data_IF_985331091831
#
_entry.id   IF_985331091831
#
_cell.length_a   1.000
_cell.length_b   1.000
_cell.length_c   1.000
_cell.angle_alpha   90.00
_cell.angle_beta   90.00
_cell.angle_gamma   90.00
#
_symmetry.space_group_name_H-M   'P 1'
#
loop_
_entity.id
_entity.type
_entity.pdbx_description
1 polymer ?
#
# COMPACT_ATOMS: atom_id res chain seq x y z
N UNK A 1 9.41 -19.09 -10.86
CA UNK A 1 8.56 -17.67 -11.63
C UNK A 1 7.68 -18.35 -13.03
N UNK A 2 7.06 -17.72 -13.22
CA UNK A 2 6.30 -17.94 -14.15
C UNK A 2 6.93 -17.95 -15.57
N UNK A 3 7.76 -17.82 -16.10
CA UNK A 3 8.87 -17.80 -17.14
C UNK A 3 9.35 -18.98 -17.13
N UNK A 4 10.24 -19.64 -15.77
CA UNK A 4 10.59 -20.69 -15.31
C UNK A 4 9.24 -22.30 -15.47
N UNK A 5 8.05 -21.90 -14.72
CA UNK A 5 7.04 -22.92 -15.48
C UNK A 5 6.71 -23.30 -16.50
N UNK A 6 7.12 -22.10 -17.41
CA UNK A 6 6.24 -22.29 -18.73
C UNK A 6 7.17 -22.02 -19.75
N UNK A 7 8.51 -22.00 -20.01
CA UNK A 7 9.39 -21.68 -20.70
C UNK A 7 8.73 -19.85 -21.49
N UNK A 8 8.00 -19.38 -21.10
CA UNK A 8 7.61 -17.96 -21.35
C UNK A 8 8.90 -16.97 -21.03
N UNK A 9 8.64 -16.24 -22.40
CA UNK A 9 10.11 -15.24 -22.28
C UNK A 9 9.40 -14.02 -21.73
N UNK A 10 10.78 -13.69 -20.74
CA UNK A 10 10.59 -12.43 -19.66
C UNK A 10 10.98 -11.25 -20.95
N UNK A 11 9.64 -10.04 -20.94
CA UNK A 11 9.76 -8.90 -21.74
C UNK A 11 9.82 -7.44 -20.97
N UNK A 12 10.87 -6.73 -20.98
CA UNK A 12 10.62 -5.23 -20.17
C UNK A 12 10.81 -4.06 -21.17
N UNK A 13 10.24 -2.92 -20.81
CA UNK A 13 10.64 -1.84 -21.54
C UNK A 13 11.60 -1.11 -22.04
N UNK A 14 11.85 -0.51 -22.73
CA UNK A 14 13.25 0.24 -23.06
C UNK A 14 14.26 0.61 -22.01
N UNK A 15 15.52 0.71 -22.38
CA UNK A 15 16.21 1.37 -20.72
C UNK A 15 16.21 0.22 -19.81
N UNK A 16 15.64 -0.73 -19.83
CA UNK A 16 15.56 -1.94 -18.38
C UNK A 16 16.76 -2.28 -18.72
N UNK A 17 17.40 -2.61 -17.23
CA UNK A 17 18.38 -3.51 -17.00
C UNK A 17 18.58 -4.58 -15.89
N UNK A 18 18.32 -5.96 -16.00
CA UNK A 18 18.29 -6.59 -15.01
C UNK A 18 19.27 -7.39 -14.68
N UNK A 19 19.44 -8.45 -14.13
CA UNK A 19 20.55 -9.33 -14.11
C UNK A 19 20.32 -10.64 -14.20
N UNK A 20 18.94 -10.74 -14.85
CA UNK A 20 18.60 -12.45 -15.69
C UNK A 20 18.26 -11.94 -16.79
N UNK A 21 18.09 -12.70 -18.03
CA UNK A 21 17.59 -12.68 -19.14
C UNK A 21 16.47 -12.28 -19.33
N UNK A 22 16.56 -10.94 -20.37
CA UNK A 22 14.81 -10.74 -20.43
C UNK A 22 14.97 -10.34 -21.62
N UNK A 23 14.22 -10.16 -22.81
CA UNK A 23 13.48 -9.34 -23.72
C UNK A 23 13.75 -7.83 -23.70
N UNK A 24 14.50 -6.82 -24.10
CA UNK A 24 14.67 -5.36 -23.95
C UNK A 24 13.89 -4.93 -24.97
N UNK A 25 12.42 -4.27 -25.00
CA UNK A 25 11.61 -4.57 -25.80
C UNK A 25 12.46 -2.80 -26.32
N UNK A 26 12.45 -2.92 -27.86
CA UNK A 26 12.08 -0.86 -28.45
C UNK A 26 10.93 -0.39 -28.61
N UNK A 27 11.00 1.38 -28.45
CA UNK A 27 9.86 1.45 -28.92
C UNK A 27 9.11 1.44 -30.31
N UNK A 28 7.75 0.78 -30.39
CA UNK A 28 6.90 0.38 -31.61
C UNK A 28 7.40 -1.04 -31.85
N UNK A 29 8.05 -1.68 -30.60
CA UNK A 29 8.05 -3.20 -31.21
C UNK A 29 6.76 -3.65 -31.04
N UNK A 30 6.54 -5.09 -32.20
CA UNK A 30 5.35 -5.72 -32.03
C UNK A 30 6.08 -6.87 -31.95
N UNK A 31 4.60 -7.76 -30.90
CA UNK A 31 4.71 -9.01 -30.54
C UNK A 31 3.32 -9.60 -31.01
N UNK A 32 3.87 -11.04 -31.59
CA UNK A 32 2.64 -11.74 -32.24
C UNK A 32 1.86 -12.79 -31.37
N UNK A 33 0.65 -12.24 -31.14
CA UNK A 33 0.03 -13.55 -29.85
C UNK A 33 -1.16 -14.19 -30.71
N UNK A 34 -1.23 -15.51 -31.49
CA UNK A 34 -2.17 -15.84 -32.06
C UNK A 34 -2.56 -14.52 -33.50
N UNK A 35 -3.45 -14.81 -33.27
CA UNK A 35 -4.65 -13.41 -34.06
C UNK A 35 -4.58 -12.07 -33.56
N UNK A 36 -4.29 -11.75 -32.43
CA UNK A 36 -3.85 -10.39 -32.01
C UNK A 36 -2.33 -9.67 -31.99
N UNK A 37 -2.40 -8.62 -31.51
CA UNK A 37 -0.78 -8.03 -31.26
C UNK A 37 -0.89 -7.20 -30.19
N UNK A 38 0.52 -6.95 -29.85
CA UNK A 38 0.89 -5.72 -29.13
C UNK A 38 1.88 -5.32 -29.41
N UNK A 39 1.78 -3.97 -29.16
CA UNK A 39 2.54 -3.07 -29.68
C UNK A 39 3.32 -2.23 -28.12
N UNK A 40 4.60 -2.74 -28.28
CA UNK A 40 5.57 -1.79 -27.26
C UNK A 40 5.31 -0.15 -27.39
N UNK A 41 4.50 0.94 -26.52
CA UNK A 41 4.63 2.26 -26.81
C UNK A 41 5.81 2.77 -24.97
N UNK A 42 7.28 2.82 -26.00
CA UNK A 42 8.17 3.66 -24.40
C UNK A 42 6.76 5.27 -24.05
N UNK A 43 6.73 4.80 -23.14
CA UNK A 43 6.17 5.86 -22.29
C UNK A 43 7.02 6.11 -20.46
N UNK A 44 8.31 6.74 -20.92
CA UNK A 44 8.59 6.98 -19.61
C UNK A 44 8.01 8.52 -19.04
N UNK A 45 8.11 8.17 -17.65
CA UNK A 45 7.34 8.94 -16.91
C UNK A 45 7.50 8.28 -15.33
N UNK A 46 6.54 7.52 -15.16
CA UNK A 46 6.62 7.35 -13.79
C UNK A 46 8.40 6.40 -13.58
N UNK A 47 8.51 5.50 -14.63
CA UNK A 47 10.18 5.21 -14.64
C UNK A 47 10.55 5.34 -15.89
N UNK A 48 12.11 5.23 -16.24
CA UNK A 48 12.33 5.58 -17.43
C UNK A 48 12.32 4.57 -18.23
N UNK A 49 11.73 3.38 -18.14
CA UNK A 49 11.51 2.11 -18.96
C UNK A 49 10.01 1.85 -19.02
N UNK A 50 9.46 2.19 -18.11
CA UNK A 50 8.17 2.36 -18.75
C UNK A 50 7.12 2.40 -20.04
N UNK A 51 6.37 1.54 -19.99
CA UNK A 51 6.36 1.34 -21.67
C UNK A 51 4.63 0.98 -21.39
N UNK A 52 3.57 1.77 -22.13
CA UNK A 52 2.23 0.90 -22.37
C UNK A 52 1.93 -0.27 -23.20
N UNK A 53 1.45 -1.19 -23.92
CA UNK A 53 0.97 -2.23 -24.53
C UNK A 53 -0.19 -2.25 -25.04
N UNK A 54 -0.15 -1.57 -26.55
CA UNK A 54 -1.56 -1.46 -27.17
C UNK A 54 -1.83 -3.13 -27.83
N UNK A 55 -2.70 -3.31 -27.40
CA UNK A 55 -3.38 -4.58 -28.23
C UNK A 55 -4.65 -3.92 -29.35
N UNK A 56 -3.85 -4.44 -30.47
CA UNK A 56 -4.53 -4.31 -31.70
C UNK A 56 -5.33 -6.06 -32.33
N UNK A 57 -6.24 -6.14 -32.33
CA UNK A 57 -7.25 -6.54 -32.65
C UNK A 57 -6.86 -7.52 -33.94
N UNK A 58 -7.80 -8.93 -34.35
CA UNK A 58 -7.22 -9.49 -35.92
C UNK A 58 -7.20 -8.68 -36.64
N UNK A 59 -8.29 -7.63 -36.77
CA UNK A 59 -8.08 -6.53 -37.76
C UNK A 59 -7.04 -5.54 -38.00
N UNK A 60 -6.23 -5.42 -36.74
CA UNK A 60 -5.45 -4.23 -36.70
C UNK A 60 -5.79 -2.97 -36.49
N UNK A 61 -7.07 -3.21 -35.77
CA UNK A 61 -7.76 -1.91 -34.94
C UNK A 61 -6.93 -1.57 -33.54
N UNK A 62 -6.76 -0.65 -33.00
CA UNK A 62 -6.62 -0.05 -31.59
C UNK A 62 -7.81 -0.43 -30.61
N UNK A 63 -7.48 -2.06 -29.57
CA UNK A 63 -8.60 -2.48 -28.86
C UNK A 63 -9.08 -2.08 -27.40
N UNK A 64 -7.49 -2.07 -26.95
CA UNK A 64 -7.36 -1.93 -25.47
C UNK A 64 -5.12 -1.00 -25.20
N UNK A 65 -5.63 -0.48 -24.49
CA UNK A 65 -4.09 -0.17 -23.84
C UNK A 65 -4.08 -0.19 -22.14
N UNK A 66 -2.94 -1.13 -22.19
CA UNK A 66 -2.45 -1.93 -20.24
C UNK A 66 -1.15 -0.34 -20.81
N UNK A 67 -1.98 0.68 -19.63
CA UNK A 67 -1.21 1.97 -19.63
C UNK A 67 0.12 2.04 -18.44
N UNK A 68 -0.09 0.29 -18.01
CA UNK A 68 0.96 0.14 -16.46
C UNK A 68 0.46 1.63 -15.94
N UNK A 69 1.49 2.05 -15.12
CA UNK A 69 1.08 2.71 -14.32
C UNK A 69 1.62 4.37 -15.11
N UNK A 70 2.05 4.78 -16.19
CA UNK A 70 1.80 6.05 -17.24
C UNK A 70 0.70 6.82 -16.93
N UNK A 71 -1.05 5.79 -17.16
CA UNK A 71 -2.25 6.78 -16.61
C UNK A 71 -2.87 5.63 -16.20
N UNK A 72 -3.47 6.39 -15.17
CA UNK A 72 -4.53 5.67 -14.66
C UNK A 72 -5.82 6.56 -14.62
N UNK A 73 -7.07 5.61 -14.16
CA UNK A 73 -8.03 6.59 -14.45
C UNK A 73 -8.30 7.57 -13.23
N UNK A 74 -8.66 9.02 -14.06
CA UNK A 74 -8.16 10.06 -13.24
C UNK A 74 -7.10 10.61 -12.39
N UNK A 75 -6.40 10.12 -13.03
CA UNK A 75 -4.58 10.52 -12.18
C UNK A 75 -3.80 10.14 -13.25
N UNK A 76 -2.34 9.91 -13.02
CA UNK A 76 -1.30 9.51 -13.77
C UNK A 76 -0.31 8.75 -12.49
N UNK A 77 0.92 7.90 -13.08
CA UNK A 77 2.01 7.85 -12.34
C UNK A 77 2.70 9.15 -11.63
N UNK A 78 3.19 8.80 -10.43
CA UNK A 78 3.80 9.76 -9.99
C UNK A 78 5.39 9.73 -10.51
N UNK A 79 6.00 10.83 -10.51
CA UNK A 79 7.52 10.88 -11.24
C UNK A 79 8.74 10.60 -10.85
N UNK A 80 8.57 10.06 -9.37
CA UNK A 80 9.39 10.81 -8.31
C UNK A 80 9.89 9.52 -7.10
N UNK A 81 10.28 8.02 -8.21
CA UNK A 81 9.86 6.79 -7.98
C UNK A 81 11.58 6.80 -8.18
N UNK A 82 11.70 7.02 -9.34
CA UNK A 82 12.58 6.56 -10.41
C UNK A 82 13.97 7.66 -10.33
N UNK A 83 14.04 8.21 -9.42
CA UNK A 83 15.19 9.51 -9.52
C UNK A 83 16.59 8.57 -8.84
N UNK A 84 16.95 8.83 -9.60
CA UNK A 84 18.78 8.09 -9.74
C UNK A 84 19.53 9.40 -10.85
N UNK A 85 20.77 8.88 -10.03
CA UNK A 85 21.64 9.83 -11.33
C UNK A 85 21.44 11.28 -12.03
N UNK A 86 20.83 11.07 -13.23
CA UNK A 86 21.06 12.78 -13.62
C UNK A 86 19.49 13.11 -14.12
N UNK A 87 18.53 12.53 -13.29
CA UNK A 87 17.01 12.79 -13.45
C UNK A 87 16.31 13.15 -12.17
N UNK A 88 15.93 14.39 -12.19
CA UNK A 88 15.13 14.92 -11.47
C UNK A 88 13.45 14.46 -11.30
N UNK A 89 12.75 14.68 -10.50
CA UNK A 89 11.74 14.64 -10.52
C UNK A 89 10.49 15.39 -11.37
N UNK A 90 11.33 16.61 -11.84
CA UNK A 90 10.29 17.54 -13.06
C UNK A 90 10.75 16.71 -14.23
N UNK A 91 12.12 16.81 -14.82
CA UNK A 91 12.44 15.75 -15.95
C UNK A 91 11.46 14.96 -15.79
N UNK A 92 11.60 13.66 -15.00
CA UNK A 92 10.19 12.66 -15.43
C UNK A 92 9.12 13.14 -15.10
N UNK A 93 8.40 14.26 -14.58
CA UNK A 93 7.30 14.60 -15.14
C UNK A 93 6.90 15.23 -16.51
N UNK A 94 8.50 15.98 -16.83
CA UNK A 94 8.49 16.34 -17.92
C UNK A 94 8.23 15.09 -19.26
N UNK A 95 9.19 13.86 -19.15
CA UNK A 95 9.10 12.55 -19.94
C UNK A 95 7.72 12.24 -20.05
N UNK A 96 6.54 11.98 -18.62
CA UNK A 96 5.57 11.63 -18.40
C UNK A 96 4.41 12.39 -19.14
N UNK A 97 4.28 13.74 -19.10
CA UNK A 97 3.63 15.06 -19.98
C UNK A 97 3.78 14.71 -21.81
N UNK A 98 5.34 13.85 -22.26
CA UNK A 98 5.51 13.96 -23.46
C UNK A 98 5.00 12.49 -23.63
N UNK A 99 4.55 11.50 -23.06
CA UNK A 99 4.79 9.87 -23.11
C UNK A 99 2.44 10.35 -23.34
N UNK A 100 1.99 11.36 -22.36
CA UNK A 100 0.97 11.14 -22.13
C UNK A 100 0.19 12.09 -24.06
N UNK A 101 0.64 12.72 -24.05
CA UNK A 101 0.47 14.16 -25.43
C UNK A 101 0.66 13.21 -26.75
N UNK A 102 2.17 12.68 -26.79
CA UNK A 102 2.60 12.42 -28.32
C UNK A 102 1.93 10.71 -28.67
N UNK A 103 1.82 10.00 -26.99
CA UNK A 103 1.67 8.25 -27.27
C UNK A 103 0.55 7.80 -27.05
N UNK A 104 -0.32 8.68 -25.92
CA UNK A 104 -1.59 8.13 -25.20
C UNK A 104 -3.04 8.95 -26.01
N UNK A 105 -2.41 10.26 -25.75
CA UNK A 105 -4.11 10.72 -26.54
C UNK A 105 -4.13 10.89 -27.79
N UNK A 106 -3.05 10.68 -28.72
CA UNK A 106 -3.48 10.23 -30.10
C UNK A 106 -4.09 8.62 -30.28
N UNK A 107 -4.40 8.30 -29.24
CA UNK A 107 -5.54 7.28 -29.45
C UNK A 107 -6.85 7.27 -29.94
N UNK A 108 -7.48 6.35 -30.79
CA UNK A 108 -8.74 6.87 -30.49
C UNK A 108 -9.37 6.40 -29.19
N UNK A 109 -10.47 7.30 -29.15
CA UNK A 109 -11.32 7.60 -27.97
C UNK A 109 -12.11 6.39 -27.11
N UNK A 110 -12.42 5.48 -28.12
CA UNK A 110 -12.73 4.12 -27.75
C UNK A 110 -11.81 3.02 -27.37
N UNK A 111 -10.67 3.31 -27.40
CA UNK A 111 -9.70 1.97 -26.97
C UNK A 111 -9.85 2.35 -25.37
N UNK A 112 -10.00 0.83 -25.08
CA UNK A 112 -10.35 0.65 -23.65
C UNK A 112 -8.83 0.87 -22.66
N UNK A 113 -8.76 1.72 -21.56
CA UNK A 113 -7.68 1.80 -20.72
C UNK A 113 -7.97 0.76 -19.54
N UNK A 114 -6.34 -0.17 -19.43
CA UNK A 114 -6.39 -1.44 -17.95
C UNK A 114 -4.93 -0.76 -17.69
N UNK A 115 -5.28 0.44 -16.25
CA UNK A 115 -4.07 0.55 -15.13
C UNK A 115 -3.97 -0.23 -14.55
N UNK A 116 -2.62 -0.47 -14.25
CA UNK A 116 -1.95 -1.50 -13.21
C UNK A 116 -2.37 -1.04 -12.11
N UNK A 117 -2.61 -0.40 -11.78
CA UNK A 117 -3.10 -0.03 -10.31
C UNK A 117 -4.41 0.72 -10.36
N UNK A 118 -5.32 1.05 -8.96
CA UNK A 118 -6.81 1.36 -8.80
C UNK A 118 -6.70 2.09 -7.36
N UNK A 119 -7.94 2.18 -7.06
CA UNK A 119 -8.24 3.26 -5.36
C UNK A 119 -7.61 2.33 -4.66
N UNK A 120 -6.71 3.02 -3.89
CA UNK A 120 -5.77 2.44 -2.50
C UNK A 120 -4.26 2.50 -2.65
N UNK A 121 -3.65 2.31 -4.06
CA UNK A 121 -2.49 2.28 -4.37
C UNK A 121 -1.87 3.31 -4.31
N UNK A 122 -0.17 3.39 -3.84
CA UNK A 122 0.21 4.34 -3.25
C UNK A 122 1.29 5.26 -4.37
N UNK A 123 0.73 4.73 -5.97
CA UNK A 123 1.52 5.05 -7.33
C UNK A 123 1.11 6.16 -7.81
N UNK A 124 0.03 6.64 -7.06
CA UNK A 124 -0.88 7.76 -7.86
C UNK A 124 -1.86 7.99 -6.36
N UNK A 125 -2.34 9.77 -6.71
CA UNK A 125 -2.51 10.44 -5.96
C UNK A 125 -4.54 10.19 -5.75
N UNK A 126 -5.11 9.76 -6.79
CA UNK A 126 -6.73 10.40 -6.76
C UNK A 126 -6.95 8.90 -8.17
N UNK A 127 -6.60 8.20 -7.27
CA UNK A 127 -6.90 6.87 -8.02
C UNK A 127 -8.63 6.17 -8.06
N UNK A 128 -9.13 6.70 -9.63
CA UNK A 128 -10.76 5.88 -9.29
C UNK A 128 -10.84 4.54 -8.45
N UNK A 129 -12.10 3.92 -8.63
CA UNK A 129 -12.47 2.76 -7.78
C UNK A 129 -12.85 1.93 -9.21
N UNK A 130 -13.08 2.58 -10.21
CA UNK A 130 -13.24 1.31 -11.55
C UNK A 130 -11.87 1.25 -11.69
N UNK A 131 -12.33 -0.79 -12.52
CA UNK A 131 -11.08 -0.63 -12.90
C UNK A 131 -10.81 -0.98 -14.52
N UNK A 132 -11.52 -0.52 -15.16
CA UNK A 132 -11.73 -0.11 -16.64
C UNK A 132 -12.43 1.16 -17.29
N UNK A 133 -11.49 1.85 -18.01
CA UNK A 133 -12.34 2.69 -18.46
C UNK A 133 -12.14 3.32 -19.97
N UNK A 134 -11.28 4.64 -20.92
CA UNK A 134 -11.56 4.39 -22.37
C UNK A 134 -10.75 5.82 -22.14
N UNK A 135 -9.79 6.00 -23.17
CA UNK A 135 -8.82 6.93 -23.50
C UNK A 135 -10.24 8.24 -23.44
N UNK A 136 -11.07 8.55 -24.06
CA UNK A 136 -12.26 9.45 -24.49
C UNK A 136 -12.65 10.01 -23.28
N UNK A 137 -12.74 9.08 -22.23
CA UNK A 137 -13.35 9.40 -21.33
C UNK A 137 -12.34 9.91 -20.12
N UNK A 138 -11.06 9.75 -20.54
CA UNK A 138 -9.69 9.68 -19.55
C UNK A 138 -9.41 11.21 -19.93
N UNK A 139 -9.44 11.94 -21.06
CA UNK A 139 -9.51 13.17 -22.45
C UNK A 139 -10.26 14.12 -21.55
N UNK A 140 -12.09 13.63 -21.54
CA UNK A 140 -12.73 14.81 -20.59
C UNK A 140 -12.60 14.78 -19.12
N UNK A 141 -12.04 13.82 -18.22
CA UNK A 141 -12.14 14.05 -16.76
C UNK A 141 -10.74 13.73 -16.37
N UNK A 142 -9.52 13.16 -16.69
CA UNK A 142 -8.17 13.34 -16.46
C UNK A 142 -7.62 14.61 -16.12
N UNK A 143 -7.27 15.13 -14.99
CA UNK A 143 -6.74 16.65 -14.78
C UNK A 143 -5.20 16.29 -16.24
N UNK A 144 -4.99 15.57 -15.97
CA UNK A 144 -3.75 15.07 -16.57
C UNK A 144 -3.64 15.23 -18.20
N UNK A 145 -4.55 14.99 -18.79
CA UNK A 145 -5.16 14.72 -19.97
C UNK A 145 -5.74 16.39 -21.04
N UNK A 146 -6.16 17.38 -20.22
CA UNK A 146 -6.65 18.78 -19.92
C UNK A 146 -5.91 18.86 -21.44
N UNK A 147 -6.54 19.35 -22.17
CA UNK A 147 -6.27 19.81 -23.83
C UNK A 147 -5.20 20.81 -24.22
N UNK A 148 -5.47 21.70 -23.18
CA UNK A 148 -4.96 23.36 -22.79
C UNK A 148 -3.78 22.99 -22.07
N UNK A 149 -3.47 22.66 -21.66
CA UNK A 149 -2.69 22.66 -20.38
C UNK A 149 -1.03 21.76 -20.90
N UNK A 150 -0.07 23.47 -20.17
CA UNK A 150 1.15 23.31 -20.77
C UNK A 150 1.79 22.29 -20.00
N UNK A 151 2.75 22.07 -20.68
CA UNK A 151 4.10 21.40 -19.88
C UNK A 151 4.64 21.52 -18.58
N UNK A 152 4.69 22.83 -18.11
CA UNK A 152 4.92 23.74 -16.84
C UNK A 152 3.98 23.64 -15.92
N UNK A 153 2.57 23.73 -16.46
CA UNK A 153 1.43 23.72 -15.54
C UNK A 153 1.22 21.76 -15.14
N UNK A 154 1.33 21.26 -15.86
CA UNK A 154 1.37 19.60 -15.58
C UNK A 154 2.51 19.55 -14.58
N UNK A 155 3.43 19.54 -14.54
CA UNK A 155 4.60 19.37 -14.09
C UNK A 155 4.47 19.96 -12.64
N UNK A 156 3.55 21.43 -12.35
CA UNK A 156 3.31 22.03 -11.33
C UNK A 156 2.31 20.76 -10.54
N UNK A 157 1.40 20.57 -11.32
CA UNK A 157 0.39 19.83 -10.86
C UNK A 157 0.84 18.51 -10.03
N UNK A 158 1.35 17.81 -11.14
CA UNK A 158 1.60 15.97 -10.80
C UNK A 158 2.78 16.06 -9.57
N UNK A 159 3.29 16.92 -9.37
CA UNK A 159 4.43 16.72 -8.48
C UNK A 159 3.26 17.71 -7.01
N UNK A 160 2.57 18.58 -7.19
CA UNK A 160 2.16 19.34 -5.76
C UNK A 160 1.49 18.15 -5.47
N UNK A 161 1.84 18.02 -3.81
CA UNK A 161 1.19 17.26 -2.75
C UNK A 161 1.37 15.93 -2.71
N UNK A 162 2.90 15.41 -3.64
CA UNK A 162 3.19 14.17 -3.38
C UNK A 162 3.57 13.80 -2.15
N UNK A 163 3.09 12.89 -1.34
CA UNK A 163 4.05 12.01 -0.01
C UNK A 163 5.13 11.47 -0.39
N UNK A 164 6.03 11.12 0.53
CA UNK A 164 7.20 10.33 0.16
C UNK A 164 6.82 8.85 -0.02
N UNK A 165 7.88 8.39 -0.88
CA UNK A 165 7.04 6.78 -1.48
C UNK A 165 7.27 6.47 -0.04
N UNK A 166 6.77 4.95 0.01
CA UNK A 166 6.93 4.16 0.89
C UNK A 166 8.30 3.47 0.78
N UNK A 167 8.96 3.47 2.26
CA UNK A 167 10.60 3.00 2.50
C UNK A 167 10.79 1.98 1.68
N UNK A 168 10.18 0.76 1.86
CA UNK A 168 10.54 -0.72 1.21
C UNK A 168 10.16 -0.60 -0.44
N UNK A 169 9.85 0.80 -1.53
CA UNK A 169 9.90 0.23 -2.44
C UNK A 169 11.57 0.32 -2.97
N UNK A 170 12.55 1.06 -2.47
CA UNK A 170 13.78 0.95 -3.45
C UNK A 170 13.87 -0.81 -3.03
N UNK A 171 13.59 -1.35 -2.22
CA UNK A 171 13.95 -2.74 -1.95
C UNK A 171 13.33 -3.73 -3.28
N UNK A 172 11.99 -3.50 -3.49
CA UNK A 172 10.94 -3.92 -4.45
C UNK A 172 11.99 -3.87 -5.81
N UNK A 173 11.93 -2.44 -5.88
CA UNK A 173 12.66 -1.85 -7.01
C UNK A 173 13.92 -3.20 -7.25
N UNK A 174 14.87 -3.14 -6.62
CA UNK A 174 16.43 -4.03 -6.64
C UNK A 174 15.70 -5.41 -6.74
N UNK A 175 14.69 -6.12 -6.01
CA UNK A 175 14.29 -7.52 -6.06
C UNK A 175 13.40 -7.62 -7.56
N UNK A 176 12.77 -6.52 -7.89
CA UNK A 176 12.36 -6.87 -9.41
C UNK A 176 13.65 -6.51 -10.55
N UNK A 177 14.47 -5.87 -10.09
CA UNK A 177 15.96 -6.28 -11.07
C UNK A 177 16.74 -7.35 -11.15
N UNK A 178 17.11 -7.63 -10.04
CA UNK A 178 17.79 -8.71 -9.73
C UNK A 178 16.99 -10.09 -9.88
N UNK A 179 15.82 -10.40 -9.89
CA UNK A 179 15.38 -11.29 -9.55
C UNK A 179 14.51 -11.64 -7.84
N UNK A 180 14.12 -12.66 -7.68
CA UNK A 180 13.50 -13.24 -6.51
C UNK A 180 13.15 -14.34 -6.70
N UNK A 181 13.34 -15.44 -5.26
CA UNK A 181 13.05 -16.64 -5.13
C UNK A 181 12.32 -17.31 -5.53
N UNK A 182 11.80 -18.42 -5.70
CA UNK A 182 10.52 -19.21 -6.05
C UNK A 182 9.71 -18.82 -5.06
N UNK A 183 8.35 -18.42 -5.02
CA UNK A 183 7.28 -18.24 -3.85
C UNK A 183 7.19 -19.41 -3.54
N UNK A 184 7.28 -20.71 -4.05
CA UNK A 184 6.97 -21.82 -3.65
C UNK A 184 8.34 -22.36 -2.22
N UNK A 185 9.33 -21.92 -3.03
CA UNK A 185 10.41 -22.67 -1.76
C UNK A 185 10.55 -21.24 -0.39
N UNK A 186 10.31 -20.08 -0.50
CA UNK A 186 9.27 -19.06 0.63
C UNK A 186 8.86 -20.10 1.61
N UNK A 187 7.72 -20.23 1.00
CA UNK A 187 6.46 -21.07 1.86
C UNK A 187 7.03 -21.81 2.27
N UNK A 188 7.75 -22.66 2.05
CA UNK A 188 8.03 -24.44 2.42
C UNK A 188 9.63 -23.96 3.27
N UNK A 189 10.29 -22.99 3.02
CA UNK A 189 11.05 -22.70 4.38
C UNK A 189 10.31 -21.98 5.29
N UNK A 190 9.28 -21.54 5.49
CA UNK A 190 8.99 -20.22 6.17
C UNK A 190 7.27 -20.95 6.81
N UNK A 191 6.50 -21.71 6.39
CA UNK A 191 5.73 -22.21 6.64
C UNK A 191 5.98 -23.61 7.78
N UNK A 192 6.62 -23.37 8.55
CA UNK A 192 6.72 -24.32 9.52
C UNK A 192 5.98 -23.74 11.04
N UNK A 193 4.91 -24.74 11.27
CA UNK A 193 4.71 -24.77 12.78
C UNK A 193 5.80 -24.56 13.93
N UNK A 194 5.06 -23.52 14.89
CA UNK A 194 6.46 -23.74 16.18
C UNK A 194 5.17 -23.89 17.25
N UNK A 195 5.24 -24.76 18.38
CA UNK A 195 5.28 -24.68 19.69
C UNK A 195 5.33 -23.53 20.45
N UNK A 196 4.63 -23.69 21.23
CA UNK A 196 4.51 -22.07 22.24
C UNK A 196 5.77 -21.95 22.51
N UNK A 197 6.35 -22.98 23.31
CA UNK A 197 8.05 -22.63 23.78
C UNK A 197 8.71 -22.34 22.77
N UNK A 198 8.81 -23.35 21.52
CA UNK A 198 9.94 -22.57 20.82
C UNK A 198 9.37 -21.29 19.71
N UNK A 199 8.07 -20.89 19.82
CA UNK A 199 7.42 -19.16 19.14
C UNK A 199 8.54 -18.13 20.30
N UNK A 200 8.03 -18.81 22.09
CA UNK A 200 8.44 -17.64 22.89
C UNK A 200 10.07 -17.75 22.39
N UNK A 201 10.91 -19.23 22.70
CA UNK A 201 12.00 -18.51 22.42
C UNK A 201 12.93 -18.07 21.20
N UNK A 202 12.31 -18.49 20.34
CA UNK A 202 12.80 -17.44 18.87
C UNK A 202 12.82 -16.20 19.01
N UNK A 203 11.39 -15.74 19.72
CA UNK A 203 10.56 -14.30 19.56
C UNK A 203 11.97 -13.72 20.86
N UNK A 204 11.86 -13.95 21.68
CA UNK A 204 13.14 -13.65 23.01
C UNK A 204 14.71 -13.58 22.41
N UNK A 205 15.37 -14.45 21.47
CA UNK A 205 16.30 -14.56 20.88
C UNK A 205 17.09 -14.13 19.87
N UNK A 206 16.14 -14.17 18.97
CA UNK A 206 16.14 -13.38 17.33
C UNK A 206 15.96 -11.75 17.12
N UNK A 207 15.17 -11.41 18.25
CA UNK A 207 14.37 -10.09 17.65
C UNK A 207 13.85 -9.56 16.80
N UNK A 208 13.40 -10.66 16.18
CA UNK A 208 11.84 -10.84 15.29
C UNK A 208 10.50 -10.37 15.49
N UNK A 209 9.89 -9.75 14.34
CA UNK A 209 8.48 -9.40 14.98
C UNK A 209 7.78 -10.61 15.40
N UNK A 210 7.15 -9.71 16.23
CA UNK A 210 5.65 -11.04 16.15
C UNK A 210 4.80 -10.02 15.83
N UNK A 211 4.45 -10.69 14.34
CA UNK A 211 3.43 -10.00 13.75
C UNK A 211 2.28 -11.12 13.84
N UNK A 212 0.84 -10.07 14.67
CA UNK A 212 -0.19 -10.73 14.50
C UNK A 212 -1.23 -10.13 13.11
N UNK A 213 -2.08 -11.05 12.73
CA UNK A 213 -2.41 -10.92 11.34
C UNK A 213 -4.13 -11.57 11.60
N UNK A 214 -4.31 -11.68 12.60
CA UNK A 214 -5.68 -12.19 12.62
C UNK A 214 -6.91 -11.26 12.59
N UNK A 215 -7.98 -11.42 12.85
CA UNK A 215 -9.16 -9.89 12.49
C UNK A 215 -8.66 -8.62 14.06
N UNK A 216 -8.70 -7.82 14.33
CA UNK A 216 -8.66 -6.31 14.90
C UNK A 216 -9.55 -7.17 15.82
N UNK A 217 -10.79 -7.73 15.94
CA UNK A 217 -11.39 -7.62 17.08
C UNK A 217 -11.45 -8.86 18.02
N UNK A 218 -10.21 -9.84 17.13
CA UNK A 218 -9.80 -10.83 18.23
C UNK A 218 -8.43 -10.54 18.63
N UNK A 219 -7.77 -9.91 17.82
CA UNK A 219 -6.64 -9.02 18.49
C UNK A 219 -6.82 -8.40 19.87
N UNK A 220 -7.87 -7.27 19.59
CA UNK A 220 -7.60 -6.30 20.99
C UNK A 220 -7.89 -7.08 21.83
N UNK A 221 -8.67 -8.33 21.88
CA UNK A 221 -9.63 -8.97 23.48
C UNK A 221 -8.28 -9.62 24.04
N UNK A 222 -7.33 -10.27 23.40
CA UNK A 222 -6.00 -10.54 23.66
C UNK A 222 -5.02 -10.77 22.32
N UNK A 223 -3.68 -10.33 22.78
CA UNK A 223 -2.65 -11.01 21.80
C UNK A 223 -1.14 -11.19 22.65
N UNK A 224 -0.05 -11.99 21.99
CA UNK A 224 0.87 -12.16 22.53
C UNK A 224 1.40 -10.98 22.99
N UNK A 225 2.28 -10.56 23.98
CA UNK A 225 2.94 -9.25 24.25
C UNK A 225 3.67 -8.78 23.57
N UNK A 226 3.92 -7.84 23.15
CA UNK A 226 4.94 -7.08 22.15
C UNK A 226 4.31 -7.30 20.73
N UNK A 227 3.53 -8.23 20.36
CA UNK A 227 3.04 -8.51 18.82
C UNK A 227 2.46 -6.88 18.34
N UNK A 228 2.52 -6.63 17.01
CA UNK A 228 2.52 -5.99 16.17
C UNK A 228 0.81 -6.23 15.37
N UNK A 229 0.04 -5.59 15.49
CA UNK A 229 -1.44 -6.06 14.78
C UNK A 229 -1.05 -5.68 13.55
N UNK A 230 -0.77 -6.19 12.09
CA UNK A 230 -1.35 -6.09 10.61
C UNK A 230 -2.15 -7.41 10.39
N UNK A 231 -3.85 -7.27 10.24
CA UNK A 231 -4.63 -8.40 10.05
C UNK A 231 -4.64 -8.55 8.19
N UNK A 232 -4.67 -9.53 8.34
CA UNK A 232 -4.27 -10.16 6.76
C UNK A 232 -5.83 -9.55 5.83
N UNK A 233 -6.72 -9.76 6.21
CA UNK A 233 -7.77 -9.01 5.69
C UNK A 233 -8.47 -7.56 5.15
N UNK A 234 -7.00 -6.93 5.67
CA UNK A 234 -7.20 -5.96 5.63
C UNK A 234 -6.35 -5.20 4.38
N UNK A 235 -5.41 -4.42 4.40
CA UNK A 235 -4.07 -3.28 3.52
C UNK A 235 -3.03 -4.30 3.89
N UNK A 236 -2.62 -5.65 4.59
CA UNK A 236 -2.03 -6.28 4.55
C UNK A 236 -0.48 -5.79 4.38
N UNK A 237 -0.25 -6.61 2.97
CA UNK A 237 1.25 -6.18 2.36
C UNK A 237 1.44 -4.85 2.52
N UNK A 238 0.99 -4.01 2.12
CA UNK A 238 1.41 -2.43 1.99
C UNK A 238 2.01 -1.69 3.45
N UNK A 239 0.80 -2.21 4.24
CA UNK A 239 1.11 -2.03 5.47
C UNK A 239 2.47 -2.92 6.22
N UNK A 240 2.83 -3.64 5.55
CA UNK A 240 3.86 -4.35 6.34
C UNK A 240 4.96 -3.83 5.69
N UNK A 241 5.29 -3.67 4.65
CA UNK A 241 5.68 -2.90 3.73
C UNK A 241 6.30 -1.53 4.25
N UNK A 242 5.10 -0.11 4.20
CA UNK A 242 5.73 0.31 5.39
C UNK A 242 5.77 0.80 6.01
N UNK A 243 5.09 0.13 7.38
CA UNK A 243 5.69 0.11 9.15
C UNK A 243 6.78 -0.64 9.09
N UNK A 244 7.38 -1.97 8.74
CA UNK A 244 7.80 -2.73 8.95
C UNK A 244 9.76 -1.55 8.40
N UNK A 245 9.66 -1.28 7.26
CA UNK A 245 10.65 -0.61 6.27
C UNK A 245 11.68 -2.18 5.30
N UNK A 246 12.27 -2.45 6.55
CA UNK A 246 13.48 -3.73 6.14
C UNK A 246 12.80 -4.79 5.89
N UNK A 247 12.98 -5.24 4.72
CA UNK A 247 12.72 -6.63 3.81
C UNK A 247 13.19 -7.66 4.50
N UNK A 248 14.34 -7.77 4.99
CA UNK A 248 15.04 -8.73 5.94
C UNK A 248 14.75 -8.87 6.83
N UNK A 249 14.06 -8.22 8.16
CA UNK A 249 13.48 -8.03 9.08
C UNK A 249 12.57 -9.77 9.46
N UNK A 250 13.07 -10.06 10.15
CA UNK A 250 13.02 -11.60 10.58
C UNK A 250 11.02 -11.62 11.58
N UNK A 251 10.82 -11.98 10.97
CA UNK A 251 8.60 -12.30 11.52
C UNK A 251 8.77 -13.36 12.11
N UNK A 252 8.12 -13.56 12.86
CA UNK A 252 7.10 -14.67 13.78
C UNK A 252 5.28 -14.42 13.39
N UNK A 253 4.46 -15.28 13.00
CA UNK A 253 3.50 -15.09 12.80
C UNK A 253 2.63 -15.98 13.57
N UNK A 254 1.58 -14.68 14.03
CA UNK A 254 0.49 -15.36 14.24
C UNK A 254 -0.93 -14.95 13.56
N UNK A 255 -1.18 -16.38 12.54
CA UNK A 255 -2.18 -16.13 12.10
C UNK A 255 -3.69 -16.83 12.13
N UNK A 256 -4.66 -16.45 11.81
CA UNK A 256 -5.65 -17.21 12.11
C UNK A 256 -5.29 -18.98 11.33
N UNK A 257 -5.72 -19.46 11.77
CA UNK A 257 -5.51 -21.35 11.28
C UNK A 257 -6.20 -21.25 10.00
N UNK A 258 -5.35 -22.33 8.92
CA UNK A 258 -5.28 -22.38 8.38
C UNK A 258 -5.11 -21.13 7.29
N UNK A 259 -4.51 -19.84 7.51
CA UNK A 259 -4.06 -18.89 6.56
C UNK A 259 -2.82 -18.45 6.60
N UNK A 260 -2.11 -19.50 6.79
CA UNK A 260 -0.54 -19.29 7.02
C UNK A 260 0.11 -19.39 5.97
N UNK A 261 0.10 -19.75 4.92
CA UNK A 261 0.77 -19.84 3.32
C UNK A 261 0.41 -18.81 3.11
N UNK A 262 -1.15 -18.54 2.84
CA UNK A 262 -1.58 -17.42 2.55
C UNK A 262 -0.95 -16.03 2.77
N UNK A 263 -0.61 -16.35 3.93
CA UNK A 263 0.29 -14.85 5.08
C UNK A 263 1.33 -14.27 4.80
N UNK A 264 2.21 -15.85 4.43
CA UNK A 264 3.72 -15.88 4.37
C UNK A 264 3.46 -15.17 2.24
N UNK A 265 2.69 -16.17 1.63
CA UNK A 265 2.76 -15.94 0.05
C UNK A 265 2.28 -14.22 -0.12
N UNK A 266 1.00 -13.26 1.00
CA UNK A 266 1.14 -12.51 0.27
C UNK A 266 2.49 -11.42 1.29
N UNK A 267 3.25 -11.44 2.49
CA UNK A 267 4.42 -11.07 2.74
C UNK A 267 5.51 -11.20 1.45
N UNK A 268 5.56 -12.49 1.13
CA UNK A 268 6.86 -12.50 -0.08
C UNK A 268 6.09 -11.64 -1.41
N UNK A 269 5.00 -11.15 -1.76
CA UNK A 269 4.24 -10.12 -2.62
C UNK A 269 5.35 -8.63 -2.37
N UNK A 270 5.81 -8.49 -1.22
CA UNK A 270 5.97 -7.38 -1.19
C UNK A 270 7.65 -7.35 -0.85
N UNK A 271 7.87 -8.68 -0.73
CA UNK A 271 9.65 -9.26 -0.50
C UNK A 271 9.99 -9.20 0.82
N UNK A 272 9.24 -9.67 1.50
CA UNK A 272 9.33 -9.89 3.30
C UNK A 272 9.39 -11.38 3.18
N UNK A 273 10.56 -12.15 2.78
CA UNK A 273 10.85 -14.02 2.83
C UNK A 273 11.31 -14.10 4.04
N UNK A 274 11.33 -13.31 5.00
CA UNK A 274 12.11 -13.75 6.32
C UNK A 274 11.58 -14.16 7.27
N UNK A 275 10.81 -14.92 7.28
CA UNK A 275 9.69 -15.48 7.95
C UNK A 275 10.45 -17.04 8.48
N UNK A 276 10.37 -16.62 10.04
CA UNK A 276 10.97 -17.61 10.53
C UNK A 276 10.05 -19.12 11.07
N UNK A 277 8.78 -18.55 10.87
CA UNK A 277 7.76 -19.74 11.84
C UNK A 277 6.29 -19.28 12.09
N UNK A 278 5.60 -20.07 12.23
CA UNK A 278 4.12 -19.60 12.88
C UNK A 278 3.39 -20.19 14.00
N UNK A 279 3.23 -19.76 15.09
CA UNK A 279 2.22 -19.88 16.13
C UNK A 279 1.40 -21.02 15.86
N UNK A 280 2.06 -22.63 16.60
CA UNK A 280 0.66 -23.49 15.93
C UNK A 280 -0.50 -23.62 17.10
N UNK A 281 -1.55 -23.42 16.33
CA UNK A 281 -2.87 -23.49 17.11
C UNK A 281 -3.09 -21.89 17.06
N UNK A 282 -2.59 -20.99 16.63
CA UNK A 282 -2.52 -19.96 16.79
C UNK A 282 -2.48 -18.83 18.47
N UNK A 283 -2.97 -17.77 18.36
CA UNK A 283 -3.03 -17.02 19.89
C UNK A 283 -3.72 -17.79 20.88
N UNK A 284 -4.56 -18.60 20.29
CA UNK A 284 -5.62 -19.71 21.34
C UNK A 284 -4.85 -20.92 22.17
N UNK A 285 -3.40 -21.13 21.10
CA UNK A 285 -2.61 -22.41 22.05
C UNK A 285 -1.94 -21.56 22.88
N UNK A 286 -1.38 -20.20 22.80
CA UNK A 286 -0.46 -19.34 23.25
C UNK A 286 -1.51 -19.10 25.01
N UNK A 287 -2.68 -18.71 24.69
CA UNK A 287 -3.31 -18.46 25.83
C UNK A 287 -3.73 -19.73 26.72
N UNK A 288 -3.95 -20.44 26.13
CA UNK A 288 -4.54 -22.29 26.68
C UNK A 288 -2.71 -22.64 27.30
N UNK A 289 -1.54 -22.35 27.52
CA UNK A 289 -0.54 -23.02 27.66
C UNK A 289 -0.65 -21.80 29.01
N UNK A 290 -1.19 -21.14 29.08
CA UNK A 290 -1.33 -20.06 30.49
C UNK A 290 0.04 -18.76 30.84
N UNK A 291 0.36 -18.64 29.24
CA UNK A 291 1.47 -17.39 28.63
C UNK A 291 1.08 -16.32 28.80
N UNK A 292 1.71 -15.06 29.56
CA UNK A 292 1.38 -13.78 29.65
C UNK A 292 0.60 -13.35 28.45
N UNK A 293 -0.35 -12.67 28.42
CA UNK A 293 -1.48 -12.04 27.36
C UNK A 293 -1.32 -10.70 27.43
N UNK A 294 -1.58 -9.85 26.48
CA UNK A 294 -1.97 -8.70 26.15
C UNK A 294 -3.36 -8.07 25.78
N UNK A 295 -3.82 -7.51 26.17
CA UNK A 295 -5.04 -6.58 25.43
C UNK A 295 -5.10 -5.24 24.88
N UNK A 296 -5.90 -4.51 24.62
CA UNK A 296 -6.28 -3.16 24.07
C UNK A 296 -7.37 -2.78 24.10
N UNK A 297 -7.32 -2.16 24.90
CA UNK A 297 -8.06 -1.52 25.48
C UNK A 297 -9.77 -0.44 24.60
N UNK A 298 -10.45 -0.93 24.42
CA UNK A 298 -11.36 -0.48 23.55
C UNK A 298 -12.59 -0.09 23.24
N UNK A 299 -13.03 1.15 23.21
CA UNK A 299 -14.69 1.29 23.36
C UNK A 299 -14.91 1.82 22.51
N UNK A 300 -16.49 2.00 22.31
CA UNK A 300 -17.54 2.49 21.58
C UNK A 300 -17.22 4.31 21.66
N UNK A 301 -17.51 4.78 19.93
CA UNK A 301 -17.97 5.85 20.17
C UNK A 301 -18.83 6.83 20.43
N UNK A 302 -19.80 5.83 21.32
CA UNK A 302 -20.27 6.57 22.26
C UNK A 302 -20.17 6.76 23.67
N UNK A 303 -18.81 6.01 24.02
CA UNK A 303 -18.47 6.23 25.30
C UNK A 303 -17.51 7.12 24.94
N UNK A 304 -17.15 7.40 23.93
CA UNK A 304 -15.95 8.41 23.62
C UNK A 304 -16.83 9.47 23.54
N UNK A 305 -17.86 10.34 23.36
CA UNK A 305 -18.71 10.71 22.93
C UNK A 305 -19.10 11.67 24.74
N UNK A 306 -19.67 10.26 25.49
CA UNK A 306 -19.63 11.09 26.92
C UNK A 306 -18.18 11.34 27.09
N UNK A 307 -17.02 11.20 27.34
CA UNK A 307 -16.04 11.35 27.66
C UNK A 307 -15.35 12.70 26.85
N UNK A 308 -15.53 13.06 25.96
CA UNK A 308 -15.46 14.37 25.30
C UNK A 308 -15.25 15.72 25.78
N UNK A 309 -16.62 15.72 26.99
CA UNK A 309 -16.67 17.03 27.62
C UNK A 309 -15.61 17.23 28.54
N UNK A 310 -15.02 16.04 28.97
CA UNK A 310 -14.04 16.09 30.12
C UNK A 310 -12.53 16.24 29.34
N UNK A 311 -12.20 17.04 28.08
CA UNK A 311 -11.64 17.35 27.46
C UNK A 311 -9.98 16.80 27.15
N UNK A 312 -10.53 15.17 26.93
CA UNK A 312 -9.94 14.01 26.43
C UNK A 312 -8.82 13.89 25.59
N UNK A 313 -7.74 13.94 25.46
CA UNK A 313 -6.97 13.66 23.75
C UNK A 313 -7.28 12.57 23.76
N UNK A 314 -7.36 13.01 21.73
CA UNK A 314 -8.18 12.42 20.82
C UNK A 314 -6.94 12.25 19.61
N UNK A 315 -6.36 11.28 19.21
CA UNK A 315 -5.70 10.98 17.86
C UNK A 315 -6.27 10.24 16.48
N UNK A 316 -6.42 11.02 15.07
CA UNK A 316 -6.77 10.52 14.62
C UNK A 316 -5.54 10.19 13.15
N UNK A 317 -5.20 8.64 12.89
CA UNK A 317 -4.18 8.17 12.52
C UNK A 317 -4.71 7.89 10.85
N UNK A 318 -5.83 8.34 10.47
CA UNK A 318 -6.01 8.77 8.86
C UNK A 318 -5.12 9.56 8.56
N UNK A 319 -5.05 8.84 6.92
CA UNK A 319 -4.19 9.86 6.11
C UNK A 319 -4.55 11.39 5.72
N UNK A 320 -3.51 12.59 5.87
CA UNK A 320 -4.27 14.07 5.73
C UNK A 320 -5.40 14.44 4.78
N UNK A 321 -4.95 13.64 3.35
CA UNK A 321 -6.51 14.00 2.87
C UNK A 321 -7.59 13.73 3.05
N UNK A 322 -7.64 12.58 4.28
CA UNK A 322 -8.82 12.34 5.09
C UNK A 322 -9.62 12.94 6.02
N UNK A 323 -8.28 13.75 6.68
CA UNK A 323 -8.62 14.19 8.05
C UNK A 323 -9.10 15.63 7.58
N UNK A 324 -8.49 16.37 6.36
CA UNK A 324 -8.77 17.78 6.06
C UNK A 324 -9.96 17.71 5.51
N UNK A 325 -10.65 16.52 4.92
CA UNK A 325 -12.05 16.47 4.63
C UNK A 325 -12.93 16.54 5.48
N UNK A 326 -12.85 15.79 6.98
CA UNK A 326 -13.49 15.82 8.11
C UNK A 326 -12.97 15.34 8.99
N UNK A 327 -13.10 15.70 9.87
CA UNK A 327 -12.42 15.45 11.07
C UNK A 327 -12.81 16.01 12.46
N UNK A 328 -13.07 15.28 14.05
CA UNK A 328 -13.34 15.48 14.94
C UNK A 328 -12.72 16.90 15.31
N UNK A 329 -13.40 18.07 15.85
CA UNK A 329 -12.49 19.56 16.10
C UNK A 329 -11.26 19.28 17.39
N UNK A 330 -11.48 18.15 18.36
CA UNK A 330 -10.70 17.86 19.24
C UNK A 330 -9.53 17.03 18.82
N UNK A 331 -9.57 16.47 17.66
CA UNK A 331 -8.72 15.04 17.48
C UNK A 331 -7.19 15.82 16.45
N UNK A 332 -6.35 15.44 17.05
CA UNK A 332 -5.02 15.65 15.95
C UNK A 332 -4.94 14.71 15.54
N UNK A 333 -4.18 15.10 13.99
CA UNK A 333 -3.65 14.21 12.91
C UNK A 333 -2.06 13.62 13.29
N UNK A 334 -2.48 12.38 13.23
CA UNK A 334 -1.11 11.75 13.69
C UNK A 334 -0.87 10.30 12.24
N UNK A 335 -1.09 10.60 11.20
CA UNK A 335 -1.19 9.39 10.40
C UNK A 335 -0.58 8.03 10.30
N UNK A 336 -1.07 6.64 10.52
CA UNK A 336 -0.36 5.80 10.73
C UNK A 336 0.90 5.55 9.81
N UNK A 337 1.07 6.16 8.63
CA UNK A 337 2.42 5.78 7.46
C UNK A 337 3.55 6.98 7.80
N UNK A 338 2.84 7.81 9.22
CA UNK A 338 4.32 8.86 9.88
C UNK A 338 4.56 8.62 11.19
N UNK A 339 3.44 7.22 12.02
CA UNK A 339 3.85 7.16 13.11
C UNK A 339 4.73 7.60 14.17
N UNK A 340 5.96 7.43 12.91
CA UNK A 340 7.03 7.34 14.11
C UNK A 340 7.87 8.50 14.03
N UNK A 341 7.39 9.67 12.96
CA UNK A 341 7.63 10.94 13.41
C UNK A 341 6.82 11.81 13.91
N UNK A 342 5.48 11.31 14.09
CA UNK A 342 4.77 11.40 15.61
C UNK A 342 4.83 10.81 17.23
N UNK A 343 5.97 9.92 16.95
CA UNK A 343 6.09 9.55 18.41
C UNK A 343 5.89 10.02 19.81
N UNK A 344 6.50 11.55 19.69
CA UNK A 344 6.46 12.20 20.65
C UNK A 344 5.32 12.89 21.13
N UNK A 345 4.66 12.61 20.28
CA UNK A 345 2.89 13.48 20.72
C UNK A 345 1.96 12.96 21.16
N UNK A 346 2.56 11.69 21.36
CA UNK A 346 1.38 10.82 22.32
C UNK A 346 2.09 11.00 23.71
N UNK A 347 0.94 10.92 24.26
CA UNK A 347 1.08 11.12 26.19
C UNK A 347 1.77 9.71 26.46
N UNK A 348 2.88 9.52 27.91
CA UNK A 348 3.14 8.72 28.22
C UNK A 348 2.54 8.53 29.24
N UNK A 349 1.61 8.75 30.44
CA UNK A 349 1.24 8.61 31.33
C UNK A 349 -0.80 9.24 31.49
N UNK A 350 -1.03 9.61 30.62
CA UNK A 350 -2.62 10.24 30.74
C UNK A 350 -3.22 9.29 29.82
N UNK A 351 -4.58 8.91 29.94
CA UNK A 351 -5.26 8.23 28.53
C UNK A 351 -5.24 8.85 27.30
N UNK A 352 -5.39 8.43 26.55
CA UNK A 352 -5.60 8.75 25.01
C UNK A 352 -6.33 8.20 24.50
N UNK A 353 -7.91 8.38 23.30
CA UNK A 353 -8.16 7.93 22.23
C UNK A 353 -8.01 7.64 21.21
N UNK A 354 -7.68 6.74 20.30
CA UNK A 354 -6.42 6.37 19.17
C UNK A 354 -7.87 6.14 18.30
N UNK A 355 -8.33 7.08 16.72
CA UNK A 355 -9.11 6.14 15.74
C UNK A 355 -8.75 6.44 14.51
N UNK A 356 -9.81 5.59 13.54
CA UNK A 356 -8.91 5.76 12.03
C UNK A 356 -10.53 6.03 11.09
N UNK A 357 -10.38 5.53 9.81
CA UNK A 357 -11.81 5.35 9.29
C UNK A 357 -13.02 4.65 10.17
N UNK A 358 -12.18 3.72 10.23
CA UNK A 358 -13.28 1.86 10.30
C UNK A 358 -12.58 1.42 11.76
N UNK A 359 -11.52 1.77 13.03
CA UNK A 359 -10.65 0.94 13.13
C UNK A 359 -9.79 -0.37 13.17
N UNK A 360 -9.40 -0.45 11.64
CA UNK A 360 -8.37 -1.42 11.25
C UNK A 360 -6.82 -0.72 11.53
N UNK A 361 -6.99 0.22 10.88
CA UNK A 361 -5.45 1.18 11.10
C UNK A 361 -5.23 1.70 12.60
N UNK A 362 -5.82 1.99 13.09
CA UNK A 362 -6.19 2.74 14.49
C UNK A 362 -5.54 1.50 15.67
N UNK A 363 -6.58 -0.03 15.19
CA UNK A 363 -5.43 -0.68 16.29
C UNK A 363 -4.40 -1.69 15.40
N UNK A 364 -3.72 -0.91 14.28
CA UNK A 364 -1.97 -0.91 13.93
C UNK A 364 -1.18 -0.06 14.80
N UNK A 365 -1.60 0.61 14.84
CA UNK A 365 -1.24 2.21 15.65
C UNK A 365 -1.02 1.60 16.98
N UNK A 366 -1.95 1.67 17.78
CA UNK A 366 -1.99 0.76 19.02
C UNK A 366 -1.27 -0.01 19.26
N UNK A 367 -1.04 -1.13 18.97
CA UNK A 367 -0.09 -2.29 18.57
C UNK A 367 1.13 -1.95 18.95
N UNK A 368 1.32 -0.85 17.89
CA UNK A 368 2.80 -0.62 17.68
C UNK A 368 3.09 0.65 19.01
N UNK A 369 2.59 1.75 19.46
CA UNK A 369 2.86 2.52 20.59
C UNK A 369 2.76 1.62 21.82
N UNK A 370 1.57 0.44 22.03
CA UNK A 370 1.65 -0.72 22.99
C UNK A 370 3.40 -1.13 23.27
N UNK A 371 3.72 -1.76 22.02
CA UNK A 371 4.68 -2.36 21.79
C UNK A 371 6.28 -1.69 22.22
N UNK A 372 6.08 -0.70 21.98
CA UNK A 372 6.77 0.99 22.57
C UNK A 372 6.81 1.42 23.93
N UNK A 373 5.83 0.93 24.57
CA UNK A 373 5.27 1.21 26.24
C UNK A 373 4.71 2.11 26.34
N UNK A 374 3.69 1.96 25.31
CA UNK A 374 2.48 3.11 25.90
C UNK A 374 1.55 1.92 26.30
N UNK A 375 1.47 2.08 27.24
CA UNK A 375 -0.06 1.65 27.73
C UNK A 375 -1.28 1.88 27.96
N UNK A 376 -1.10 3.20 27.70
CA UNK A 376 -2.10 4.48 28.23
C UNK A 376 -3.64 4.52 26.70
N UNK A 377 -3.00 3.99 25.66
CA UNK A 377 -3.83 4.07 24.56
C UNK A 377 -5.13 3.08 24.66
N UNK A 378 -6.04 3.67 24.24
CA UNK A 378 -7.27 3.22 23.73
C UNK A 378 -7.99 3.71 22.93
N UNK A 379 -8.40 2.49 21.63
CA UNK A 379 -8.88 2.45 20.63
C UNK A 379 -10.46 2.61 20.50
N UNK A 380 -10.69 3.61 19.55
CA UNK A 380 -12.14 3.61 19.48
C UNK A 380 -12.79 3.16 18.48
N UNK A 381 -13.29 1.93 18.53
CA UNK A 381 -14.31 1.05 17.63
C UNK A 381 -15.14 1.12 16.90
N UNK A 382 -15.21 0.94 15.49
CA UNK A 382 -15.49 1.51 14.28
C UNK A 382 -14.77 2.92 14.18
N UNK A 383 -14.12 3.30 14.44
CA UNK A 383 -13.66 4.88 13.79
C UNK A 383 -14.55 5.66 13.80
N UNK A 384 -14.14 6.74 12.80
CA UNK A 384 -14.52 7.69 12.39
C UNK A 384 -16.17 7.51 11.81
N UNK A 385 -16.05 6.46 10.89
CA UNK A 385 -17.39 5.36 10.37
C UNK A 385 -18.32 5.42 11.86
N UNK A 386 -18.42 5.23 12.66
CA UNK A 386 -18.78 5.64 14.17
C UNK A 386 -19.14 6.53 14.54
N UNK A 387 -18.07 7.71 14.59
CA UNK A 387 -18.23 8.69 15.57
C UNK A 387 -18.97 9.38 14.70
N UNK A 388 -19.24 9.39 13.11
CA UNK A 388 -20.25 10.18 12.33
C UNK A 388 -21.32 9.61 12.99
N UNK A 389 -22.16 8.98 13.67
CA UNK A 389 -23.18 8.62 14.07
C UNK A 389 -23.42 9.18 15.90
N UNK A 390 -22.41 9.59 15.89
CA UNK A 390 -22.94 10.29 17.20
C UNK A 390 -22.74 12.22 17.40
N UNK A 391 -23.16 13.05 18.32
CA UNK A 391 -23.24 14.55 18.73
C UNK A 391 -21.70 14.83 18.69
N UNK A 392 -20.77 14.02 18.61
CA UNK A 392 -19.29 14.53 18.42
C UNK A 392 -19.25 15.81 17.33
N UNK A 393 -18.80 17.19 17.73
CA UNK A 393 -18.64 18.25 16.92
C UNK A 393 -17.51 17.79 16.01
N UNK A 394 -17.37 18.25 14.72
CA UNK A 394 -17.00 18.06 13.47
C UNK A 394 -16.53 19.11 13.17
N UNK A 395 -15.40 19.08 12.05
CA UNK A 395 -15.34 20.00 11.18
C UNK A 395 -16.43 19.61 10.22
N UNK A 396 -16.22 21.33 8.84
CA UNK A 396 -17.62 21.32 8.24
C UNK A 396 -16.75 20.31 6.88
N UNK A 397 -17.49 19.53 6.17
CA UNK A 397 -17.24 18.65 5.43
C UNK A 397 -16.95 19.25 4.33
N UNK A 398 -15.16 19.36 3.65
CA UNK A 398 -15.04 19.72 2.31
C UNK A 398 -14.80 18.51 1.82
N UNK A 399 -15.16 19.15 0.74
CA UNK A 399 -14.94 18.08 -0.77
C UNK A 399 -13.30 18.06 -0.86
N UNK A 400 -12.79 16.71 -1.05
CA UNK A 400 -10.67 16.58 -1.33
C UNK A 400 -10.98 17.48 -2.54
N UNK A 401 -11.34 17.20 -3.76
CA UNK A 401 -11.42 18.42 -5.22
C UNK A 401 -11.40 19.29 -4.60
N UNK A 402 -11.73 20.05 -4.19
CA UNK A 402 -11.70 21.33 -3.62
C UNK A 402 -10.30 22.37 -2.79
N UNK A 403 -9.79 21.12 -2.10
CA UNK A 403 -8.92 21.67 -1.28
C UNK A 403 -7.06 21.87 -2.08
N UNK A 404 -6.84 22.78 -2.02
CA UNK A 404 -5.93 23.72 -2.77
C UNK A 404 -4.49 23.58 -2.36
#
# INVERSE_FOLDING_TARGET
TLAQKTGAKIVYGPKATTNFEAIIATDNQVFKIGDITITILHTPGHTLESSCLLLKDENGNDHALFSGDTLFLGDVGRPDLAQKGDFSEQDLAGFLYDSLRNKVMVLADDVIVYPAHGAGSACGKNLSKETVGTIGNQKETNYALRAGMTKNEFVAEVTNGLLPPPAYFPLNVKLNKEGYQDVEEVIKKSAKPLTVEQFELIANETGAVILDVRHQTDFVKGFVPQAIFIGIDGGFAPWVGALIKDTNQSILLVTPEGREEDTIRRLSRVGFDNVLGYLEGSFNAWKKAGKEIDLLPTVSAQFLEDKITENVLVFDVRKPGEYESDHMNVAENTPLDFLNDHISEFPTHEAFYLHCAGGYRSVIAASILKARGFHNVIDVAGGFAAIRKTTIERTTAVCPSTIK
#
